data_IF_664986326551
#
_entry.id   IF_664986326551
#
_cell.length_a   1.000
_cell.length_b   1.000
_cell.length_c   1.000
_cell.angle_alpha   90.00
_cell.angle_beta   90.00
_cell.angle_gamma   90.00
#
_symmetry.space_group_name_H-M   'P 1'
#
loop_
_entity.id
_entity.type
_entity.pdbx_description
1 polymer ?
#
# COMPACT_ATOMS: atom_id res chain seq x y z
N UNK A 1 -21.23 -3.45 -34.51
CA UNK A 1 -21.74 -2.89 -33.03
C UNK A 1 -20.80 -2.62 -32.28
N UNK A 2 -20.61 -1.42 -31.71
CA UNK A 2 -19.86 -0.48 -30.97
C UNK A 2 -20.44 -1.17 -29.28
N UNK A 3 -19.41 -1.95 -29.05
CA UNK A 3 -19.18 -2.80 -27.84
C UNK A 3 -18.45 -1.77 -27.25
N UNK A 4 -18.95 -0.57 -26.65
CA UNK A 4 -18.23 0.94 -25.72
C UNK A 4 -18.47 0.33 -24.53
N UNK A 5 -17.62 -0.81 -24.54
CA UNK A 5 -17.83 -0.73 -23.07
C UNK A 5 -16.35 0.12 -22.40
N UNK A 6 -16.73 1.19 -21.81
CA UNK A 6 -16.17 2.12 -20.86
C UNK A 6 -15.61 0.99 -20.04
N UNK A 7 -14.12 0.66 -20.01
CA UNK A 7 -13.55 -0.17 -18.51
C UNK A 7 -13.12 0.28 -17.68
N UNK A 8 -13.16 1.56 -17.47
CA UNK A 8 -12.13 2.17 -16.24
C UNK A 8 -13.98 2.76 -15.25
N UNK A 9 -13.72 2.24 -13.76
CA UNK A 9 -14.91 2.48 -12.97
C UNK A 9 -14.00 2.53 -12.07
N UNK A 10 -15.29 3.04 -10.80
CA UNK A 10 -14.71 3.35 -9.34
C UNK A 10 -15.48 2.40 -8.99
N UNK A 11 -14.44 1.71 -7.77
CA UNK A 11 -15.28 1.56 -6.53
C UNK A 11 -14.84 1.59 -5.18
N UNK A 12 -15.67 2.37 -4.69
CA UNK A 12 -15.43 3.15 -3.32
C UNK A 12 -16.20 2.47 -2.11
N UNK A 13 -15.59 2.88 -0.78
CA UNK A 13 -16.55 2.70 0.16
C UNK A 13 -17.90 3.36 0.59
N UNK A 14 -18.88 3.15 0.66
CA UNK A 14 -19.83 4.54 0.63
C UNK A 14 -20.19 5.14 2.17
N UNK A 15 -19.36 4.03 3.28
CA UNK A 15 -18.80 4.11 4.27
C UNK A 15 -17.97 4.93 4.78
N UNK A 16 -17.23 5.07 4.01
CA UNK A 16 -16.08 6.16 4.12
C UNK A 16 -15.53 7.25 3.35
N UNK A 17 -16.60 6.93 2.00
CA UNK A 17 -16.19 8.01 1.27
C UNK A 17 -17.59 8.80 0.38
N UNK A 18 -17.86 9.90 0.00
CA UNK A 18 -18.82 9.95 -0.55
C UNK A 18 -18.24 11.35 -1.85
N UNK A 19 -18.97 11.03 -2.89
CA UNK A 19 -19.11 11.18 -4.06
C UNK A 19 -19.50 13.14 -4.07
N UNK A 20 -18.54 13.22 -5.52
CA UNK A 20 -19.62 15.61 -5.29
C UNK A 20 -19.04 15.36 -6.76
N UNK A 21 -20.39 16.17 -7.49
CA UNK A 21 -20.61 15.96 -8.59
C UNK A 21 -20.97 14.43 -9.52
N UNK A 22 -21.56 14.85 -10.61
CA UNK A 22 -21.71 13.70 -11.43
C UNK A 22 -20.15 13.09 -12.12
N UNK A 23 -20.24 11.85 -12.68
CA UNK A 23 -19.23 11.17 -13.42
C UNK A 23 -19.21 11.73 -14.76
N UNK A 24 -18.25 12.36 -15.44
CA UNK A 24 -18.13 13.02 -16.78
C UNK A 24 -17.26 11.67 -17.42
N UNK A 25 -17.42 11.41 -18.66
CA UNK A 25 -16.37 10.64 -19.41
C UNK A 25 -16.36 11.40 -20.43
N UNK A 26 -14.68 11.86 -21.07
CA UNK A 26 -14.37 12.99 -22.19
C UNK A 26 -14.79 11.77 -23.64
N UNK A 27 -15.96 12.02 -24.27
CA UNK A 27 -16.17 12.18 -25.39
C UNK A 27 -15.14 12.17 -26.46
N UNK A 28 -15.35 11.20 -27.76
CA UNK A 28 -15.06 11.70 -29.02
C UNK A 28 -15.39 13.10 -29.25
N UNK A 29 -16.23 13.54 -29.39
CA UNK A 29 -16.93 14.87 -29.51
C UNK A 29 -15.94 16.28 -28.58
N UNK A 30 -15.97 15.86 -27.85
CA UNK A 30 -14.79 16.81 -26.48
C UNK A 30 -13.71 16.64 -26.95
N UNK A 31 -13.38 18.23 -27.46
CA UNK A 31 -12.26 18.89 -27.81
C UNK A 31 -11.37 18.14 -28.79
N UNK A 32 -10.46 18.89 -29.49
CA UNK A 32 -9.18 18.16 -30.91
C UNK A 32 -9.95 17.96 -32.16
N UNK A 33 -10.62 18.66 -32.19
CA UNK A 33 -11.46 18.18 -33.74
C UNK A 33 -11.59 17.08 -34.42
N UNK A 34 -12.11 15.97 -33.20
CA UNK A 34 -12.34 14.73 -33.48
C UNK A 34 -10.72 13.94 -33.72
N UNK A 35 -9.54 14.33 -33.37
CA UNK A 35 -8.59 14.03 -33.25
C UNK A 35 -8.10 13.50 -31.58
N UNK A 36 -8.70 13.47 -30.80
CA UNK A 36 -8.26 12.97 -29.73
C UNK A 36 -7.65 12.19 -29.05
N UNK A 37 -7.48 10.89 -29.59
CA UNK A 37 -6.85 9.77 -29.57
C UNK A 37 -7.99 9.02 -29.01
N UNK A 38 -8.47 9.30 -29.07
CA UNK A 38 -9.84 8.36 -28.23
C UNK A 38 -10.88 7.82 -29.05
N UNK A 39 -10.66 7.63 -30.13
CA UNK A 39 -11.57 8.01 -31.35
C UNK A 39 -11.82 6.06 -31.22
N UNK A 40 -10.97 5.27 -30.84
CA UNK A 40 -11.13 3.69 -30.95
C UNK A 40 -10.77 3.34 -29.36
N UNK A 41 -10.52 4.40 -28.52
CA UNK A 41 -10.12 3.85 -27.36
C UNK A 41 -10.99 3.60 -26.24
N UNK A 42 -10.27 3.22 -24.98
CA UNK A 42 -11.09 3.59 -23.90
C UNK A 42 -11.33 5.04 -23.56
N UNK A 43 -12.43 5.54 -23.05
CA UNK A 43 -12.22 7.01 -23.04
C UNK A 43 -12.33 7.27 -21.45
N UNK A 44 -11.60 8.24 -20.93
CA UNK A 44 -10.98 8.49 -19.58
C UNK A 44 -12.81 8.60 -18.77
N UNK A 45 -12.53 8.78 -17.65
CA UNK A 45 -13.92 8.96 -16.49
C UNK A 45 -13.37 9.33 -15.51
N UNK A 46 -14.56 10.88 -14.97
CA UNK A 46 -13.71 11.58 -13.90
C UNK A 46 -14.60 11.53 -12.22
N UNK A 47 -14.15 11.51 -11.27
CA UNK A 47 -15.02 11.29 -10.34
C UNK A 47 -14.48 11.92 -8.89
N UNK A 48 -14.71 13.01 -8.55
CA UNK A 48 -14.79 13.96 -7.52
C UNK A 48 -15.07 13.02 -5.77
N UNK A 49 -14.27 12.73 -5.25
CA UNK A 49 -14.37 12.20 -3.60
C UNK A 49 -13.99 12.91 -2.87
N UNK A 50 -14.82 12.97 -1.64
CA UNK A 50 -14.87 13.46 -0.01
C UNK A 50 -14.90 12.49 0.90
N UNK A 51 -13.58 13.07 2.03
CA UNK A 51 -14.01 11.89 3.38
C UNK A 51 -16.18 12.08 3.40
N UNK A 52 -16.39 11.00 3.89
CA UNK A 52 -17.88 11.28 4.56
C UNK A 52 -17.77 12.00 4.93
N UNK A 53 -18.84 12.65 5.07
CA UNK A 53 -19.21 14.38 6.36
C UNK A 53 -18.22 15.21 6.09
N UNK A 54 -16.76 15.23 4.95
CA UNK A 54 -16.47 16.38 4.65
C UNK A 54 -17.36 17.41 3.96
N UNK A 55 -16.77 18.71 3.86
CA UNK A 55 -17.20 19.64 2.97
C UNK A 55 -16.79 19.55 1.74
N UNK A 56 -17.17 19.88 0.71
CA UNK A 56 -17.20 19.71 -1.33
C UNK A 56 -16.29 20.36 -1.44
N UNK A 57 -15.53 21.53 -0.72
CA UNK A 57 -14.07 21.93 -0.73
C UNK A 57 -13.26 21.18 -0.79
N UNK A 58 -13.09 20.22 0.58
CA UNK A 58 -12.33 19.25 0.42
C UNK A 58 -12.17 18.34 -0.06
N UNK A 59 -13.01 18.15 -1.17
CA UNK A 59 -12.91 17.01 -2.32
C UNK A 59 -11.43 16.64 -3.42
N UNK A 60 -11.73 15.88 -3.70
CA UNK A 60 -10.41 15.52 -4.70
C UNK A 60 -10.96 14.92 -6.29
N UNK A 61 -10.49 15.58 -6.82
CA UNK A 61 -10.95 14.87 -8.69
C UNK A 61 -9.73 13.70 -8.29
N UNK A 62 -10.55 12.27 -9.11
CA UNK A 62 -9.60 11.29 -9.54
C UNK A 62 -10.11 11.46 -11.25
N UNK A 63 -9.12 11.25 -12.07
CA UNK A 63 -9.58 10.98 -13.38
C UNK A 63 -8.95 9.76 -13.96
N UNK A 64 -9.28 8.73 -14.36
CA UNK A 64 -8.98 7.38 -14.33
C UNK A 64 -9.45 7.37 -15.88
N UNK A 65 -8.12 6.39 -17.25
CA UNK A 65 -7.73 6.38 -18.02
C UNK A 65 -6.66 4.99 -18.25
N UNK A 66 -7.24 4.77 -19.68
CA UNK A 66 -6.57 3.36 -19.99
C UNK A 66 -5.74 4.34 -21.55
N UNK A 67 -4.54 4.26 -21.54
CA UNK A 67 -4.04 4.83 -22.99
C UNK A 67 -4.14 3.20 -23.99
N UNK A 68 -4.04 3.60 -25.36
CA UNK A 68 -4.00 3.15 -26.34
C UNK A 68 -2.25 2.00 -26.41
N UNK A 69 -2.71 0.49 -26.13
CA UNK A 69 -1.78 -0.25 -25.62
C UNK A 69 -0.65 0.14 -27.11
N UNK A 70 0.97 -0.53 -26.95
CA UNK A 70 2.02 -0.94 -27.67
C UNK A 70 1.89 -1.70 -28.87
N UNK A 71 0.87 -2.32 -28.71
CA UNK A 71 0.60 -4.47 -29.37
C UNK A 71 0.30 -3.64 -31.24
N UNK A 72 -0.19 -2.64 -31.67
CA UNK A 72 -0.27 -2.80 -32.94
C UNK A 72 -0.32 -1.09 -33.69
N UNK A 73 -0.13 -0.96 -34.08
CA UNK A 73 -0.09 0.38 -34.84
C UNK A 73 -1.37 0.35 -35.98
N UNK A 74 -2.12 1.69 -35.62
CA UNK A 74 -3.50 1.83 -36.72
C UNK A 74 -3.13 2.10 -38.05
N UNK A 75 -2.71 3.20 -38.10
CA UNK A 75 -2.07 3.90 -39.14
C UNK A 75 -0.69 4.01 -39.00
N UNK A 76 -0.01 4.72 -40.56
CA UNK A 76 1.61 4.87 -40.96
C UNK A 76 2.03 6.03 -39.23
N UNK A 77 1.34 6.90 -38.66
CA UNK A 77 1.93 7.58 -37.49
C UNK A 77 1.87 7.30 -36.35
N UNK A 78 1.07 6.07 -36.13
CA UNK A 78 1.38 4.85 -35.52
C UNK A 78 2.41 4.12 -35.44
N UNK A 79 2.67 3.47 -36.41
CA UNK A 79 3.89 2.79 -36.49
C UNK A 79 5.25 3.01 -35.70
N UNK A 80 5.55 1.81 -34.72
CA UNK A 80 7.07 1.93 -33.87
C UNK A 80 8.17 2.64 -34.77
N UNK A 81 8.73 4.33 -34.11
CA UNK A 81 9.49 4.77 -34.16
C UNK A 81 11.15 4.56 -33.94
N UNK A 82 11.17 3.27 -33.38
CA UNK A 82 12.15 2.87 -33.65
C UNK A 82 13.00 3.52 -32.39
N UNK A 83 12.42 3.87 -31.31
CA UNK A 83 13.38 4.78 -30.35
C UNK A 83 12.70 4.38 -28.80
N UNK A 84 12.13 3.00 -28.78
CA UNK A 84 11.75 2.90 -27.71
C UNK A 84 10.27 2.55 -27.18
N UNK A 85 9.88 3.43 -28.13
CA UNK A 85 8.49 4.26 -27.30
C UNK A 85 7.56 3.33 -28.02
N UNK A 86 7.74 1.91 -29.51
CA UNK A 86 6.61 1.01 -29.29
C UNK A 86 5.29 1.79 -30.38
N UNK A 87 4.51 1.03 -31.03
CA UNK A 87 3.93 1.56 -31.64
C UNK A 87 2.45 2.40 -30.83
N UNK A 88 1.85 3.22 -31.83
CA UNK A 88 0.83 4.14 -30.99
C UNK A 88 1.31 5.65 -30.09
N UNK A 89 3.18 5.46 -30.27
CA UNK A 89 3.38 6.51 -29.34
C UNK A 89 2.40 7.85 -30.20
N UNK A 90 2.17 8.21 -31.29
CA UNK A 90 1.33 9.54 -31.49
C UNK A 90 -0.06 9.45 -31.27
N UNK A 91 -0.46 8.57 -30.67
CA UNK A 91 -1.96 8.33 -30.26
C UNK A 91 -1.54 8.55 -28.68
N UNK A 92 -0.79 7.81 -27.91
CA UNK A 92 -0.65 8.41 -26.44
C UNK A 92 -0.25 9.84 -26.31
N UNK A 93 0.28 9.78 -27.21
CA UNK A 93 0.43 11.70 -26.81
C UNK A 93 -0.89 12.57 -27.09
N UNK A 94 -1.41 12.55 -28.25
CA UNK A 94 -3.09 13.10 -28.24
C UNK A 94 -3.41 12.68 -27.34
N UNK A 95 -3.64 11.01 -26.87
CA UNK A 95 -4.46 11.15 -25.36
C UNK A 95 -3.89 11.71 -24.16
N UNK A 96 -2.80 11.86 -23.86
CA UNK A 96 -2.03 13.05 -22.85
C UNK A 96 -2.46 14.58 -23.00
N UNK A 97 -2.68 15.17 -24.32
CA UNK A 97 -2.85 16.19 -24.41
C UNK A 97 -4.62 16.17 -24.11
N UNK A 98 -5.29 15.74 -24.50
CA UNK A 98 -6.84 15.51 -24.35
C UNK A 98 -6.93 14.79 -22.78
N UNK A 99 -6.53 14.23 -22.45
CA UNK A 99 -6.55 14.24 -20.72
C UNK A 99 -6.60 15.34 -19.77
N UNK A 100 -5.18 16.07 -20.22
CA UNK A 100 -5.37 17.09 -19.57
C UNK A 100 -6.16 18.23 -19.84
N UNK A 101 -6.66 18.92 -21.17
CA UNK A 101 -7.42 19.51 -21.21
C UNK A 101 -8.87 18.90 -20.61
N UNK A 102 -9.35 17.93 -20.58
CA UNK A 102 -10.73 17.40 -19.86
C UNK A 102 -10.46 17.44 -18.51
N UNK A 103 -9.13 16.86 -17.73
CA UNK A 103 -8.98 17.42 -16.39
C UNK A 103 -9.05 19.53 -15.92
N UNK A 104 -8.28 19.86 -16.99
CA UNK A 104 -8.64 21.01 -16.63
C UNK A 104 -9.84 22.08 -16.43
N UNK A 105 -10.92 21.44 -17.58
CA UNK A 105 -11.84 21.77 -17.56
C UNK A 105 -12.75 21.27 -16.36
N UNK A 106 -12.56 20.14 -16.26
CA UNK A 106 -13.86 19.47 -15.12
C UNK A 106 -13.29 19.73 -13.20
N UNK A 107 -11.63 20.50 -13.25
CA UNK A 107 -11.28 20.96 -12.39
C UNK A 107 -11.71 21.98 -11.77
N UNK A 108 -12.00 23.19 -13.06
CA UNK A 108 -12.55 24.25 -12.90
C UNK A 108 -14.40 24.56 -12.74
N UNK A 109 -14.77 23.26 -13.22
CA UNK A 109 -16.35 23.78 -13.07
C UNK A 109 -16.86 23.36 -11.54
N UNK A 110 -16.13 22.11 -11.43
CA UNK A 110 -16.15 21.88 -9.88
C UNK A 110 -15.54 22.63 -8.98
N UNK A 111 -14.45 23.45 -8.89
CA UNK A 111 -13.94 24.56 -8.43
C UNK A 111 -13.06 23.92 -7.15
N UNK A 112 -12.47 22.85 -7.86
CA UNK A 112 -11.46 21.61 -6.81
C UNK A 112 -9.78 21.93 -7.52
N UNK A 113 -8.83 22.14 -6.43
CA UNK A 113 -7.35 22.51 -6.67
C UNK A 113 -6.70 21.13 -6.89
N UNK A 114 -7.19 19.94 -6.04
CA UNK A 114 -6.56 18.37 -5.91
C UNK A 114 -7.40 17.83 -6.99
N UNK A 115 -6.14 17.06 -7.93
CA UNK A 115 -6.16 16.52 -8.62
C UNK A 115 -5.37 14.99 -8.69
N UNK A 116 -5.77 13.44 -8.90
CA UNK A 116 -4.94 12.52 -9.33
C UNK A 116 -5.68 12.23 -10.78
N UNK A 117 -4.61 11.84 -11.74
CA UNK A 117 -4.67 11.03 -12.68
C UNK A 117 -3.98 9.58 -12.59
N UNK A 118 -4.65 8.82 -12.91
CA UNK A 118 -4.49 7.09 -12.54
C UNK A 118 -4.70 6.22 -13.99
N UNK A 119 -4.80 5.14 -13.74
CA UNK A 119 -4.59 4.15 -14.43
C UNK A 119 -3.41 3.57 -15.47
N UNK A 120 -3.38 2.61 -16.34
CA UNK A 120 -2.30 2.24 -17.18
C UNK A 120 -2.56 3.27 -18.57
N UNK A 121 -1.44 3.98 -18.70
CA UNK A 121 -1.18 5.01 -19.52
C UNK A 121 -0.17 4.18 -20.61
N UNK A 122 0.20 3.00 -20.62
CA UNK A 122 0.78 2.43 -21.65
C UNK A 122 2.18 2.42 -22.09
N UNK A 123 2.64 3.69 -21.61
CA UNK A 123 3.86 4.34 -21.74
C UNK A 123 4.98 4.19 -19.99
N UNK A 124 6.22 4.33 -20.96
CA UNK A 124 6.98 4.07 -19.31
C UNK A 124 7.50 5.44 -19.12
N UNK A 125 7.72 5.77 -18.02
CA UNK A 125 8.21 7.60 -17.00
C UNK A 125 8.78 7.79 -18.67
N UNK A 126 9.87 7.58 -18.81
CA UNK A 126 11.28 8.27 -19.84
C UNK A 126 9.75 8.83 -21.27
N UNK A 127 8.85 8.28 -21.56
CA UNK A 127 8.19 8.57 -22.78
C UNK A 127 7.23 9.86 -23.42
N UNK A 128 7.02 10.20 -24.42
CA UNK A 128 6.61 11.68 -24.85
C UNK A 128 5.46 12.18 -23.68
N UNK A 129 3.97 10.49 -23.77
CA UNK A 129 2.73 11.04 -23.04
C UNK A 129 2.85 11.38 -21.65
N UNK A 130 4.17 10.25 -21.03
CA UNK A 130 4.17 10.74 -19.25
C UNK A 130 4.81 12.03 -19.32
N UNK A 131 6.17 12.54 -19.87
CA UNK A 131 6.49 13.25 -19.64
C UNK A 131 5.86 15.07 -20.01
N UNK A 132 4.37 15.25 -21.18
CA UNK A 132 3.83 15.86 -21.30
C UNK A 132 3.24 16.60 -19.70
N UNK A 133 2.70 14.87 -19.47
CA UNK A 133 1.78 14.95 -17.73
C UNK A 133 2.57 15.56 -16.82
N UNK A 134 4.17 15.37 -16.39
CA UNK A 134 5.06 15.95 -15.70
C UNK A 134 5.34 17.36 -16.14
N UNK A 135 5.18 17.67 -17.40
CA UNK A 135 5.27 19.23 -18.11
C UNK A 135 4.38 20.09 -17.44
N UNK A 136 3.20 19.79 -17.43
CA UNK A 136 1.67 20.51 -16.91
C UNK A 136 1.85 20.27 -15.50
N UNK A 137 2.74 19.76 -14.71
CA UNK A 137 3.05 19.90 -13.19
C UNK A 137 2.69 19.14 -12.27
N UNK A 138 2.61 17.68 -13.17
CA UNK A 138 1.90 16.60 -12.44
C UNK A 138 3.31 15.95 -11.81
N UNK A 139 3.21 15.40 -10.74
CA UNK A 139 4.30 14.57 -9.97
C UNK A 139 3.62 12.92 -10.20
N UNK A 140 4.91 12.18 -10.84
CA UNK A 140 4.14 10.18 -10.90
C UNK A 140 4.88 10.18 -9.63
N UNK A 141 3.95 9.37 -8.67
CA UNK A 141 4.12 8.62 -7.07
C UNK A 141 4.63 7.41 -7.58
N UNK A 142 4.30 6.88 -8.72
CA UNK A 142 4.64 5.67 -9.53
C UNK A 142 6.15 5.17 -9.58
N UNK A 143 6.64 6.33 -10.40
CA UNK A 143 7.92 6.57 -10.64
C UNK A 143 8.68 6.85 -9.22
N UNK A 144 8.45 7.75 -8.31
CA UNK A 144 9.21 7.77 -7.42
C UNK A 144 9.36 6.44 -6.26
N UNK A 145 8.20 5.51 -5.77
CA UNK A 145 8.06 4.08 -5.62
C UNK A 145 9.34 3.57 -6.57
N UNK A 146 8.94 3.35 -7.44
CA UNK A 146 10.25 2.52 -8.58
C UNK A 146 11.17 2.81 -8.41
N UNK A 147 12.11 4.32 -8.31
CA UNK A 147 12.99 4.84 -7.98
C UNK A 147 13.70 4.53 -6.57
N UNK A 148 13.32 4.91 -5.65
CA UNK A 148 13.22 4.53 -4.43
C UNK A 148 13.34 2.89 -3.62
N UNK A 149 12.31 1.91 -4.53
CA UNK A 149 12.52 0.67 -3.86
C UNK A 149 12.54 -0.61 -4.78
N UNK A 150 12.64 -0.26 -6.31
CA UNK A 150 12.82 -1.18 -7.44
C UNK A 150 11.66 -2.30 -7.70
N UNK A 151 10.45 -1.43 -6.49
CA UNK A 151 9.82 -2.11 -7.72
C UNK A 151 8.91 -1.19 -8.59
N UNK A 152 7.97 -1.92 -9.32
CA UNK A 152 7.17 -1.58 -10.73
C UNK A 152 5.98 -2.31 -11.05
N UNK A 153 5.35 -1.61 -11.87
CA UNK A 153 3.64 -2.26 -12.11
C UNK A 153 3.68 -3.51 -13.18
N UNK A 154 4.81 -3.90 -13.88
CA UNK A 154 4.44 -4.67 -15.18
C UNK A 154 5.70 -5.42 -15.38
N UNK A 155 5.58 -6.72 -15.39
CA UNK A 155 6.94 -7.76 -15.87
C UNK A 155 6.40 -7.85 -17.06
N UNK A 156 7.81 -8.18 -18.16
CA UNK A 156 7.71 -8.31 -19.58
C UNK A 156 8.57 -9.51 -20.21
N UNK A 157 8.35 -10.31 -21.09
CA UNK A 157 9.69 -11.01 -21.53
C UNK A 157 9.68 -10.51 -22.76
N UNK A 158 11.20 -10.41 -23.80
CA UNK A 158 11.71 -9.96 -24.65
C UNK A 158 12.51 -10.65 -25.38
N UNK A 159 12.34 -11.55 -26.41
CA UNK A 159 13.64 -11.63 -27.20
C UNK A 159 14.85 -10.70 -27.46
N UNK A 160 16.02 -11.17 -27.75
CA UNK A 160 17.02 -10.50 -27.40
C UNK A 160 17.47 -10.84 -29.27
N UNK A 161 18.16 -10.20 -30.26
CA UNK A 161 18.73 -10.66 -31.52
C UNK A 161 18.79 -11.92 -31.74
N UNK A 162 19.76 -12.58 -30.52
CA UNK A 162 19.69 -14.46 -30.56
C UNK A 162 18.91 -15.13 -30.38
N UNK A 163 17.54 -14.63 -29.95
CA UNK A 163 16.13 -15.27 -29.90
C UNK A 163 16.25 -15.57 -28.33
N UNK A 164 17.11 -15.05 -27.57
CA UNK A 164 16.36 -15.92 -26.01
C UNK A 164 16.08 -15.22 -25.64
N UNK A 165 15.25 -15.51 -24.53
CA UNK A 165 14.32 -14.86 -23.52
C UNK A 165 14.64 -14.42 -22.07
N UNK A 166 14.28 -12.72 -22.08
CA UNK A 166 15.09 -11.75 -21.23
C UNK A 166 14.01 -11.61 -20.91
N UNK A 167 13.92 -11.10 -19.52
CA UNK A 167 12.54 -10.31 -18.67
C UNK A 167 13.26 -9.02 -18.36
N UNK A 168 11.79 -8.17 -18.38
CA UNK A 168 11.92 -6.98 -18.39
C UNK A 168 10.94 -6.24 -17.23
N UNK A 169 11.17 -5.08 -16.44
CA UNK A 169 10.24 -4.34 -15.60
C UNK A 169 10.59 -2.97 -16.33
N UNK A 170 8.63 -2.67 -15.96
CA UNK A 170 8.79 -1.18 -15.65
C UNK A 170 7.74 -1.06 -14.70
N UNK A 171 7.04 0.58 -15.05
CA UNK A 171 5.62 0.86 -14.29
C UNK A 171 5.01 1.60 -15.93
N UNK A 172 3.87 1.12 -16.06
CA UNK A 172 2.89 2.03 -17.31
C UNK A 172 1.71 1.57 -16.22
N UNK A 173 1.49 1.61 -15.51
CA UNK A 173 0.56 2.18 -14.28
C UNK A 173 1.24 2.88 -13.76
N UNK A 174 -0.02 4.44 -13.58
CA UNK A 174 0.66 5.76 -12.89
C UNK A 174 -0.61 6.42 -12.34
N UNK A 175 0.03 6.74 -11.53
CA UNK A 175 -0.86 7.85 -10.49
C UNK A 175 0.34 9.15 -10.12
N UNK A 176 -0.69 10.07 -10.78
CA UNK A 176 -0.28 11.30 -10.77
C UNK A 176 -0.61 12.13 -10.09
N UNK A 177 -0.04 13.49 -9.60
CA UNK A 177 -0.56 13.79 -8.35
C UNK A 177 -0.53 15.43 -8.81
N UNK A 178 -1.25 16.20 -9.12
CA UNK A 178 -0.89 17.51 -8.73
C UNK A 178 -0.20 18.50 -7.80
N UNK A 179 0.52 19.73 -7.74
CA UNK A 179 0.61 20.51 -6.05
C UNK A 179 -0.16 20.35 -5.48
N UNK A 180 -1.32 20.45 -5.78
CA UNK A 180 -2.25 20.62 -4.77
C UNK A 180 -2.81 19.07 -4.16
N UNK A 181 -2.71 18.19 -4.67
CA UNK A 181 -2.91 17.15 -4.48
C UNK A 181 -1.48 16.26 -3.90
N UNK A 182 -0.51 16.52 -3.73
CA UNK A 182 0.80 16.40 -3.22
C UNK A 182 0.47 16.28 -2.08
N UNK A 183 0.23 17.22 -1.90
CA UNK A 183 -0.08 18.29 0.18
C UNK A 183 -0.64 17.09 0.93
N UNK A 184 -1.42 16.28 0.31
CA UNK A 184 -2.21 15.61 0.93
C UNK A 184 -1.75 14.26 0.86
N UNK A 185 -0.88 13.62 0.02
CA UNK A 185 -0.09 12.70 -0.25
C UNK A 185 0.82 12.38 1.20
N UNK A 186 0.25 10.76 1.83
CA UNK A 186 0.69 10.22 3.02
C UNK A 186 1.94 9.40 2.45
N UNK A 187 1.78 8.74 1.56
CA UNK A 187 2.61 7.51 1.13
C UNK A 187 2.19 7.13 -0.50
N UNK A 188 3.16 6.04 -0.69
CA UNK A 188 2.87 5.39 -2.00
C UNK A 188 4.01 3.77 -2.00
N UNK A 189 3.04 3.32 -2.56
CA UNK A 189 3.61 2.11 -2.98
C UNK A 189 2.78 0.91 -3.90
N UNK A 190 3.90 0.34 -4.79
CA UNK A 190 3.29 -0.54 -5.71
C UNK A 190 3.37 -2.15 -4.81
N UNK A 191 2.44 -2.65 -4.86
CA UNK A 191 2.27 -4.06 -4.67
C UNK A 191 2.23 -5.11 -5.21
N UNK A 192 3.08 -5.72 -5.59
CA UNK A 192 3.74 -6.47 -6.19
C UNK A 192 2.87 -7.87 -5.73
N UNK A 193 1.86 -8.19 -6.21
CA UNK A 193 1.50 -9.18 -6.22
C UNK A 193 0.77 -10.41 -7.63
N UNK A 194 0.87 -9.56 -8.51
CA UNK A 194 0.66 -10.04 -9.86
C UNK A 194 1.90 -9.97 -10.91
N UNK A 195 2.28 -8.98 -11.55
CA UNK A 195 3.23 -9.10 -12.27
C UNK A 195 4.61 -10.30 -12.03
N UNK A 196 4.91 -10.66 -11.02
CA UNK A 196 6.10 -10.81 -10.70
C UNK A 196 5.53 -12.30 -10.57
N UNK A 197 4.34 -12.55 -10.08
CA UNK A 197 3.89 -14.21 -9.54
C UNK A 197 3.65 -14.98 -11.34
N UNK A 198 3.61 -16.03 -10.69
CA UNK A 198 4.15 -17.45 -12.13
C UNK A 198 2.71 -16.87 -12.75
N UNK A 199 2.47 -17.19 -13.85
CA UNK A 199 2.33 -17.27 -15.24
C UNK A 199 1.00 -18.24 -14.88
N UNK A 200 1.31 -19.55 -14.02
CA UNK A 200 0.63 -20.50 -13.60
C UNK A 200 -0.50 -20.47 -12.71
N UNK A 201 -0.45 -19.52 -11.81
CA UNK A 201 -1.44 -18.73 -11.65
C UNK A 201 -2.67 -17.90 -11.59
N UNK A 202 -2.33 -17.82 -13.12
CA UNK A 202 -3.20 -16.29 -13.76
C UNK A 202 -4.59 -16.91 -13.63
N UNK A 203 -5.41 -15.80 -13.79
CA UNK A 203 -6.72 -16.30 -13.61
C UNK A 203 -7.66 -16.51 -15.20
N UNK A 204 -6.89 -16.04 -16.58
CA UNK A 204 -7.30 -16.02 -17.67
C UNK A 204 -6.66 -17.31 -18.24
N UNK A 205 -6.68 -18.89 -17.61
CA UNK A 205 -6.69 -19.91 -18.07
C UNK A 205 -6.76 -20.12 -19.46
N UNK A 206 -6.68 -19.78 -20.16
CA UNK A 206 -6.53 -20.16 -21.50
C UNK A 206 -5.66 -20.18 -22.55
N UNK A 207 -4.51 -19.57 -22.29
CA UNK A 207 -3.30 -19.32 -22.52
C UNK A 207 -2.09 -20.22 -22.26
N UNK A 208 -2.67 -20.64 -20.55
CA UNK A 208 -1.82 -21.54 -20.10
C UNK A 208 -2.15 -22.89 -19.71
N UNK A 209 -2.25 -24.58 -19.86
CA UNK A 209 -2.53 -25.53 -19.21
C UNK A 209 -2.49 -25.54 -17.95
N UNK A 210 -2.53 -24.68 -16.78
CA UNK A 210 -1.97 -24.30 -15.47
C UNK A 210 -3.60 -25.01 -14.92
N UNK A 211 -4.69 -25.21 -15.19
CA UNK A 211 -6.22 -24.90 -14.90
C UNK A 211 -5.99 -26.19 -12.95
N UNK A 212 -4.84 -26.09 -12.74
CA UNK A 212 -4.97 -26.96 -11.48
C UNK A 212 -4.40 -25.99 -10.74
N UNK A 213 -3.52 -24.85 -10.85
CA UNK A 213 -2.71 -24.04 -10.29
C UNK A 213 -3.51 -23.20 -9.73
N UNK A 214 -4.47 -22.49 -10.56
CA UNK A 214 -5.15 -21.14 -10.50
C UNK A 214 -6.51 -21.37 -9.06
N UNK A 215 -6.03 -20.45 -8.24
CA UNK A 215 -6.76 -20.11 -7.23
C UNK A 215 -7.78 -18.54 -7.23
N UNK A 216 -9.22 -18.15 -6.53
CA UNK A 216 -9.76 -17.76 -6.47
C UNK A 216 -8.79 -16.59 -5.60
N UNK A 217 -8.15 -15.88 -5.36
CA UNK A 217 -7.35 -14.80 -4.40
C UNK A 217 -6.68 -13.74 -5.19
N UNK A 218 -6.04 -13.49 -4.09
CA UNK A 218 -5.78 -11.58 -4.99
C UNK A 218 -4.48 -11.90 -5.46
N UNK A 219 -3.97 -13.28 -5.45
CA UNK A 219 -2.42 -13.24 -6.29
C UNK A 219 -2.80 -13.96 -7.93
N UNK A 220 -1.95 -12.84 -8.76
CA UNK A 220 -2.20 -12.95 -9.96
C UNK A 220 -3.56 -12.65 -10.89
N UNK A 221 -3.77 -11.96 -10.20
CA UNK A 221 -5.60 -11.33 -11.11
C UNK A 221 -5.45 -10.63 -11.95
N UNK A 222 -4.11 -10.21 -12.53
CA UNK A 222 -4.16 -9.43 -13.31
C UNK A 222 -2.90 -9.49 -13.91
N UNK A 223 -1.87 -9.34 -15.03
CA UNK A 223 -0.62 -8.96 -15.34
C UNK A 223 -0.28 -8.16 -14.79
N UNK A 224 -0.72 -6.96 -14.30
CA UNK A 224 0.16 -5.76 -13.82
C UNK A 224 -0.41 -5.51 -12.36
N UNK A 225 0.68 -4.99 -11.82
CA UNK A 225 0.70 -4.87 -10.27
C UNK A 225 -0.44 -3.54 -9.52
N UNK A 226 -1.00 -3.48 -8.46
CA UNK A 226 -1.86 -2.52 -7.98
C UNK A 226 -0.86 -1.15 -7.29
N UNK A 227 -1.36 0.31 -8.07
CA UNK A 227 -0.31 1.18 -7.45
C UNK A 227 -1.14 1.65 -6.14
N UNK A 228 -0.62 1.99 -4.64
CA UNK A 228 -1.59 2.15 -3.74
C UNK A 228 -0.93 3.82 -3.25
N UNK A 229 -1.79 4.87 -2.88
CA UNK A 229 -1.43 5.73 -2.36
C UNK A 229 -2.34 6.14 -1.29
N UNK A 230 -1.61 6.40 -0.05
CA UNK A 230 -2.45 7.39 0.91
C UNK A 230 -2.88 8.42 0.53
N UNK A 231 -3.75 9.27 1.59
CA UNK A 231 -3.81 10.96 1.72
C UNK A 231 -4.81 11.04 2.66
N UNK A 232 -4.30 11.95 2.72
CA UNK A 232 -5.54 12.78 3.91
C UNK A 232 -6.71 13.36 3.64
N UNK A 233 -7.68 12.94 4.21
CA UNK A 233 -9.12 13.38 3.35
C UNK A 233 -9.48 14.48 4.20
N UNK A 234 -8.87 14.95 5.09
CA UNK A 234 -8.96 16.39 5.84
C UNK A 234 -8.07 17.51 5.13
N UNK A 235 -8.74 18.21 4.66
CA UNK A 235 -8.42 19.70 4.70
C UNK A 235 -7.43 20.50 5.25
N UNK A 236 -6.79 19.97 6.11
CA UNK A 236 -5.82 20.91 6.66
C UNK A 236 -4.33 20.46 5.75
N UNK A 237 -3.81 21.45 5.36
CA UNK A 237 -2.42 21.63 4.58
C UNK A 237 -1.90 20.61 5.56
N UNK A 238 -0.79 19.55 4.87
CA UNK A 238 -0.32 18.72 5.48
C UNK A 238 1.20 19.17 6.09
N UNK A 239 0.73 19.93 7.23
CA UNK A 239 1.88 19.92 8.12
C UNK A 239 2.46 18.28 8.15
N UNK A 240 3.70 18.53 8.01
CA UNK A 240 4.66 16.91 8.54
C UNK A 240 4.67 17.08 9.57
N UNK A 241 4.43 15.95 10.23
CA UNK A 241 4.40 15.55 11.73
C UNK A 241 5.37 14.59 11.56
N UNK A 242 6.33 15.35 12.64
CA UNK A 242 7.65 14.32 12.97
C UNK A 242 7.06 12.95 14.03
N UNK A 243 6.88 11.70 13.47
CA UNK A 243 7.20 10.82 14.54
C UNK A 243 8.65 9.83 15.05
N UNK A 244 8.72 9.77 15.90
CA UNK A 244 9.74 9.19 16.33
C UNK A 244 9.34 7.78 17.07
N UNK A 245 9.82 6.55 16.25
CA UNK A 245 9.41 5.55 16.65
C UNK A 245 10.44 4.91 17.14
N UNK A 246 10.65 4.36 18.31
CA UNK A 246 11.50 3.69 19.25
C UNK A 246 11.29 2.30 18.96
N UNK A 247 11.96 1.43 18.43
CA UNK A 247 11.39 0.09 18.05
C UNK A 247 12.45 -1.29 18.80
N UNK A 248 12.50 -1.95 19.22
CA UNK A 248 13.35 -3.00 19.83
C UNK A 248 12.67 -4.19 19.80
N UNK A 249 13.35 -6.06 19.74
CA UNK A 249 12.77 -7.11 19.55
C UNK A 249 13.96 -7.68 20.11
N UNK A 250 13.58 -9.13 20.71
CA UNK A 250 14.13 -10.41 21.12
C UNK A 250 14.76 -10.01 22.84
N UNK A 251 14.22 -8.91 23.38
CA UNK A 251 14.63 -8.18 24.79
C UNK A 251 14.68 -9.51 25.79
N UNK A 252 13.33 -11.06 25.31
CA UNK A 252 13.93 -12.18 26.24
C UNK A 252 14.00 -11.94 27.56
N UNK A 253 13.24 -11.30 28.87
CA UNK A 253 13.03 -11.04 29.64
C UNK A 253 14.67 -10.35 29.87
N UNK A 254 15.55 -9.75 29.98
CA UNK A 254 17.35 -9.03 29.88
C UNK A 254 16.94 -8.19 30.66
N UNK A 255 16.36 -8.49 32.28
CA UNK A 255 16.52 -7.52 32.90
C UNK A 255 17.16 -7.75 34.21
N UNK A 256 17.78 -7.10 34.86
CA UNK A 256 18.91 -6.83 35.69
C UNK A 256 19.62 -5.57 36.12
N UNK A 257 20.02 -5.46 37.36
CA UNK A 257 20.91 -3.90 37.96
C UNK A 257 21.74 -3.61 36.14
N UNK A 258 22.31 -4.24 35.58
CA UNK A 258 23.37 -3.55 34.62
C UNK A 258 22.58 -3.53 33.39
N UNK A 259 21.64 -4.11 33.26
CA UNK A 259 20.52 -4.00 31.94
C UNK A 259 19.58 -3.10 31.88
N UNK A 260 18.79 -3.20 32.94
CA UNK A 260 17.41 -2.39 33.04
C UNK A 260 17.64 -0.88 32.94
N UNK A 261 18.73 -0.51 33.67
CA UNK A 261 18.22 0.93 33.55
C UNK A 261 19.33 1.46 32.71
N UNK A 262 20.65 1.10 32.08
CA UNK A 262 20.69 1.76 30.74
C UNK A 262 19.37 1.73 29.83
N UNK A 263 19.09 0.27 29.67
CA UNK A 263 17.98 0.00 28.61
C UNK A 263 16.77 1.77 29.03
N UNK A 264 16.65 1.34 30.04
CA UNK A 264 15.63 2.75 30.43
C UNK A 264 15.60 3.81 29.81
N UNK A 265 16.97 4.25 30.51
CA UNK A 265 18.03 5.68 29.69
C UNK A 265 17.98 5.66 28.93
N UNK A 266 18.42 4.88 27.68
CA UNK A 266 18.76 5.14 26.51
C UNK A 266 17.20 5.63 25.80
N UNK A 267 15.74 4.58 26.26
CA UNK A 267 14.61 5.14 25.82
C UNK A 267 14.32 6.45 25.89
N UNK A 268 14.52 7.07 27.37
CA UNK A 268 14.17 7.82 28.22
C UNK A 268 14.67 9.27 27.47
N UNK A 269 16.19 8.80 27.00
CA UNK A 269 17.03 10.07 26.12
C UNK A 269 16.28 10.34 24.84
N UNK A 270 16.51 9.04 24.06
CA UNK A 270 15.57 9.22 22.70
C UNK A 270 14.01 9.67 22.98
N UNK A 271 13.35 9.67 23.56
CA UNK A 271 12.25 10.26 24.01
C UNK A 271 11.87 11.46 23.93
N UNK A 272 13.11 11.91 24.93
CA UNK A 272 13.26 13.50 25.16
C UNK A 272 13.72 14.26 24.57
N UNK A 273 14.10 13.56 23.62
CA UNK A 273 14.20 14.34 22.03
C UNK A 273 13.06 14.71 21.47
N UNK A 274 11.87 14.08 21.55
CA UNK A 274 11.14 14.20 20.75
C UNK A 274 9.35 13.62 22.01
N UNK A 275 9.19 14.43 22.72
CA UNK A 275 8.58 14.53 24.04
C UNK A 275 6.88 13.85 23.47
N UNK A 276 6.52 14.53 22.45
CA UNK A 276 5.14 14.80 22.05
C UNK A 276 4.82 13.73 21.02
N UNK A 277 5.92 12.81 20.00
CA UNK A 277 6.08 12.53 19.05
C UNK A 277 6.32 10.98 19.02
N UNK A 278 6.62 10.51 20.11
CA UNK A 278 7.85 8.87 20.49
C UNK A 278 7.01 8.30 20.79
N UNK A 279 6.57 7.60 20.13
CA UNK A 279 6.00 5.75 20.07
C UNK A 279 7.25 4.68 20.71
N UNK A 280 6.86 3.91 21.67
CA UNK A 280 7.78 2.65 21.72
C UNK A 280 7.19 1.39 21.38
N UNK A 281 7.06 0.70 20.64
CA UNK A 281 6.73 -0.39 19.62
C UNK A 281 7.72 -1.68 20.34
N UNK A 282 7.49 -3.12 19.96
CA UNK A 282 8.37 -4.43 20.36
C UNK A 282 8.30 -5.20 19.01
N UNK A 283 9.23 -6.00 18.04
CA UNK A 283 8.47 -6.80 17.29
C UNK A 283 8.29 -8.23 18.00
N UNK A 284 8.57 -8.29 18.55
CA UNK A 284 8.05 -10.00 19.63
C UNK A 284 9.47 -10.82 20.38
N UNK A 285 9.31 -11.80 20.72
CA UNK A 285 10.00 -12.18 21.91
C UNK A 285 10.95 -11.27 22.89
N UNK A 286 9.62 -10.65 23.81
CA UNK A 286 10.08 -9.43 24.90
C UNK A 286 9.77 -10.55 26.24
N UNK A 287 9.03 -11.46 26.52
CA UNK A 287 9.01 -12.36 27.37
C UNK A 287 9.58 -14.40 26.42
N UNK A 288 9.91 -15.01 27.51
CA UNK A 288 10.28 -16.41 27.34
C UNK A 288 11.94 -16.18 26.89
N UNK A 289 12.22 -17.47 26.95
CA UNK A 289 13.86 -18.09 26.97
C UNK A 289 14.50 -16.92 27.88
N UNK A 290 13.99 -16.39 28.58
CA UNK A 290 14.30 -15.08 29.73
C UNK A 290 15.45 -15.58 30.64
N UNK A 291 16.37 -14.46 31.22
CA UNK A 291 17.18 -14.58 32.28
C UNK A 291 16.16 -15.13 33.30
N UNK A 292 17.14 -15.73 34.27
CA UNK A 292 16.93 -16.53 35.75
C UNK A 292 16.12 -15.43 36.46
N UNK A 293 16.36 -14.12 36.87
CA UNK A 293 15.78 -12.97 37.64
C UNK A 293 13.99 -12.72 36.61
N UNK A 294 13.98 -12.71 35.62
CA UNK A 294 12.69 -12.75 35.05
C UNK A 294 11.87 -14.16 34.99
N UNK A 295 12.69 -15.18 34.29
CA UNK A 295 11.89 -16.38 34.28
C UNK A 295 11.52 -17.41 35.40
N UNK A 296 12.56 -16.81 36.50
CA UNK A 296 11.94 -17.37 38.07
C UNK A 296 10.58 -16.99 38.27
N UNK A 297 10.05 -15.70 37.41
CA UNK A 297 8.94 -15.34 38.47
C UNK A 297 7.90 -14.85 36.85
N UNK A 298 7.98 -15.99 35.90
CA UNK A 298 6.88 -16.46 34.74
C UNK A 298 7.29 -14.62 34.10
N UNK A 299 8.58 -14.05 33.84
CA UNK A 299 8.17 -13.42 33.27
C UNK A 299 6.99 -11.66 33.70
N UNK A 300 6.70 -11.74 35.25
CA UNK A 300 6.47 -10.74 35.25
C UNK A 300 7.10 -9.60 35.67
N UNK A 301 8.67 -9.92 36.24
CA UNK A 301 9.51 -8.81 36.32
C UNK A 301 9.66 -7.56 35.25
N UNK A 302 10.02 -8.88 34.06
CA UNK A 302 9.90 -7.96 32.57
C UNK A 302 8.34 -7.07 31.99
N UNK A 303 7.29 -7.85 32.32
CA UNK A 303 5.96 -7.17 31.95
C UNK A 303 5.97 -5.98 32.68
N UNK A 304 6.37 -5.75 34.34
CA UNK A 304 6.15 -4.57 34.80
C UNK A 304 7.33 -3.60 34.53
N UNK A 305 8.82 -3.84 33.78
CA UNK A 305 9.49 -2.98 33.47
C UNK A 305 8.87 -2.79 31.94
N UNK A 306 8.66 -3.25 31.01
CA UNK A 306 7.89 -2.79 29.89
C UNK A 306 6.82 -2.00 29.97
N UNK A 307 5.98 -2.13 31.17
CA UNK A 307 4.77 -1.26 31.48
C UNK A 307 5.43 0.69 31.87
N UNK A 308 6.63 0.24 33.02
CA UNK A 308 6.74 1.08 33.19
C UNK A 308 7.69 2.42 32.01
N UNK A 309 7.45 1.47 31.15
CA UNK A 309 8.65 2.19 30.08
C UNK A 309 7.85 3.04 28.92
N UNK A 310 6.14 2.36 29.08
CA UNK A 310 5.04 2.52 28.20
C UNK A 310 5.27 2.28 26.94
N UNK A 311 5.75 0.91 26.70
CA UNK A 311 5.61 0.33 25.43
C UNK A 311 3.94 0.45 25.14
N UNK A 312 3.42 0.80 23.73
CA UNK A 312 2.37 0.52 23.28
C UNK A 312 1.89 -0.45 22.21
N UNK A 313 2.48 -0.81 21.53
CA UNK A 313 2.37 -2.19 21.26
C UNK A 313 3.19 -3.07 20.85
N UNK A 314 3.33 -4.73 20.58
CA UNK A 314 4.11 -5.80 20.01
C UNK A 314 3.65 -6.28 19.53
N UNK A 315 4.40 -6.93 17.93
CA UNK A 315 4.37 -7.84 17.53
C UNK A 315 4.33 -9.14 18.74
N UNK A 316 3.66 -10.47 18.82
CA UNK A 316 3.86 -11.67 19.02
C UNK A 316 5.03 -12.50 18.51
N UNK A 317 6.35 -12.78 19.32
CA UNK A 317 7.20 -13.47 18.80
C UNK A 317 7.07 -15.06 19.09
N UNK A 318 7.86 -15.71 18.53
CA UNK A 318 7.87 -17.35 18.99
C UNK A 318 7.68 -17.42 20.49
N UNK A 319 8.34 -16.86 20.73
CA UNK A 319 8.71 -17.29 22.65
C UNK A 319 8.15 -16.54 23.65
N UNK A 320 6.87 -15.50 22.69
CA UNK A 320 5.50 -15.56 23.64
C UNK A 320 4.75 -16.67 24.02
N UNK A 321 5.02 -17.93 22.83
CA UNK A 321 4.61 -19.46 22.93
C UNK A 321 5.00 -20.17 23.89
N UNK A 322 5.98 -19.65 24.43
CA UNK A 322 6.53 -20.75 25.31
C UNK A 322 5.77 -21.27 26.52
N UNK A 323 5.05 -20.54 27.38
CA UNK A 323 4.09 -20.98 28.38
C UNK A 323 3.26 -21.25 27.80
N UNK A 324 2.54 -21.32 26.67
CA UNK A 324 1.11 -21.21 25.95
C UNK A 324 0.70 -20.72 25.45
N UNK A 325 -0.51 -20.71 24.68
CA UNK A 325 -1.51 -19.45 23.89
C UNK A 325 -2.31 -19.15 25.54
N UNK A 326 -2.75 -19.92 25.87
CA UNK A 326 -3.71 -19.56 27.06
C UNK A 326 -3.08 -19.00 28.36
N UNK A 327 -1.88 -19.04 28.54
CA UNK A 327 -0.89 -18.59 29.53
C UNK A 327 -0.45 -16.83 28.18
N UNK A 328 -0.57 -17.27 27.92
CA UNK A 328 -0.17 -15.35 26.73
C UNK A 328 -1.61 -14.79 27.02
N UNK A 329 -2.83 -15.44 26.90
CA UNK A 329 -3.55 -14.32 26.63
C UNK A 329 -4.49 -14.16 27.74
N UNK A 330 -4.48 -15.08 29.17
CA UNK A 330 -4.99 -15.27 30.33
C UNK A 330 -4.19 -13.66 31.18
N UNK A 331 -3.13 -14.82 31.26
CA UNK A 331 -1.82 -14.26 32.68
C UNK A 331 -1.40 -12.89 31.80
N UNK A 332 -0.33 -12.94 30.42
CA UNK A 332 0.38 -12.47 30.07
C UNK A 332 -0.51 -10.82 29.55
N UNK A 333 -1.29 -10.76 29.04
CA UNK A 333 -2.17 -9.88 28.30
C UNK A 333 -3.08 -9.77 29.08
N UNK A 334 -3.79 -10.93 29.68
CA UNK A 334 -4.70 -10.49 30.94
C UNK A 334 -6.06 -10.49 29.83
N UNK A 335 -7.41 -10.09 30.68
CA UNK A 335 -8.96 -9.55 30.79
C UNK A 335 -9.15 -7.77 30.62
N UNK A 336 -9.85 -7.57 29.88
CA UNK A 336 -10.78 -6.44 30.10
C UNK A 336 -11.06 -5.87 31.64
N UNK A 337 -10.19 -4.84 31.70
CA UNK A 337 -9.98 -4.23 33.21
C UNK A 337 -9.34 -4.76 34.23
N UNK A 338 -8.69 -5.87 33.28
CA UNK A 338 -7.03 -6.62 34.47
C UNK A 338 -6.20 -6.96 33.22
N UNK A 339 -6.03 -6.09 32.59
CA UNK A 339 -4.75 -6.28 31.81
C UNK A 339 -3.32 -6.13 32.36
N UNK A 340 -2.55 -7.60 32.31
CA UNK A 340 -1.13 -7.22 33.15
C UNK A 340 -0.29 -6.59 32.04
N UNK A 341 0.08 -6.85 30.46
CA UNK A 341 0.88 -6.26 29.66
C UNK A 341 -0.27 -5.14 29.33
N UNK A 342 0.02 -3.84 29.50
CA UNK A 342 -0.69 -2.44 29.09
C UNK A 342 -0.53 -2.02 27.97
N UNK A 343 0.19 -3.21 27.15
CA UNK A 343 0.82 -2.47 25.72
C UNK A 343 -0.14 -3.88 24.46
N UNK A 344 -1.00 -3.59 23.64
CA UNK A 344 -1.07 -4.86 22.74
C UNK A 344 -0.55 -5.34 21.98
N UNK A 345 -0.55 -7.03 22.64
CA UNK A 345 -0.09 -7.90 21.76
C UNK A 345 -0.65 -8.04 19.97
N UNK A 346 0.03 -8.11 19.55
CA UNK A 346 -0.65 -8.27 17.66
C UNK A 346 0.25 -9.41 16.78
N UNK A 347 -0.95 -10.00 16.25
CA UNK A 347 -0.63 -11.48 15.44
C UNK A 347 -1.57 -11.46 14.52
N UNK A 348 -1.11 -10.93 13.34
CA UNK A 348 -2.65 -11.06 12.17
C UNK A 348 -2.14 -11.64 11.89
N UNK A 349 -1.12 -13.08 11.53
CA UNK A 349 -1.12 -13.87 11.08
C UNK A 349 -1.44 -15.38 11.87
N UNK A 350 -2.16 -14.90 13.09
CA UNK A 350 -1.72 -15.90 13.86
C UNK A 350 -3.89 -16.65 14.49
N UNK A 351 -3.68 -17.23 13.74
CA UNK A 351 -5.55 -17.99 13.75
C UNK A 351 -5.99 -19.07 14.51
N UNK A 352 -6.76 -18.84 14.81
CA UNK A 352 -7.39 -20.45 15.74
C UNK A 352 -7.47 -21.30 14.82
N UNK A 353 -6.73 -22.60 14.85
CA UNK A 353 -6.45 -23.98 14.25
C UNK A 353 -8.05 -24.19 13.73
N UNK A 354 -7.94 -24.68 12.10
CA UNK A 354 -9.36 -24.79 11.10
C UNK A 354 -10.09 -23.80 11.38
N UNK A 355 -9.56 -22.67 11.65
CA UNK A 355 -10.91 -21.87 11.12
C UNK A 355 -9.87 -20.53 10.54
N UNK A 356 -10.76 -19.44 10.16
CA UNK A 356 -10.18 -18.41 9.72
C UNK A 356 -10.26 -16.86 10.89
N UNK A 357 -10.76 -17.92 11.67
CA UNK A 357 -11.01 -16.95 12.72
C UNK A 357 -9.76 -16.24 13.68
N UNK A 358 -9.34 -15.00 13.85
CA UNK A 358 -7.53 -14.50 14.45
C UNK A 358 -8.07 -14.98 15.80
N UNK A 359 -6.33 -15.62 15.95
CA UNK A 359 -6.54 -15.91 17.66
C UNK A 359 -5.96 -14.66 18.22
N UNK A 360 -5.39 -13.60 18.38
CA UNK A 360 -4.99 -12.63 18.34
C UNK A 360 -5.57 -10.79 17.89
N UNK A 361 -5.12 -9.85 18.71
CA UNK A 361 -5.34 -8.67 17.90
C UNK A 361 -4.65 -8.46 16.76
N UNK A 362 -5.29 -8.19 15.46
CA UNK A 362 -4.03 -7.92 14.30
C UNK A 362 -3.47 -7.24 14.07
N UNK A 363 -4.03 -5.82 14.65
CA UNK A 363 -3.70 -4.12 14.87
C UNK A 363 -4.19 -3.68 15.66
N UNK A 364 -2.75 -2.78 15.75
CA UNK A 364 -3.80 -1.39 16.77
C UNK A 364 -3.83 0.09 16.27
N UNK A 365 -4.59 0.86 16.76
CA UNK A 365 -4.27 2.35 16.23
C UNK A 365 -3.57 3.15 17.35
N UNK A 366 -2.53 3.90 17.32
CA UNK A 366 -2.00 4.99 18.11
C UNK A 366 -2.21 6.44 17.28
N UNK A 367 -2.84 7.12 19.19
CA UNK A 367 -2.19 8.47 18.31
C UNK A 367 -1.37 9.05 19.29
N UNK A 368 -0.65 9.33 18.48
CA UNK A 368 1.06 10.15 18.12
C UNK A 368 0.92 11.35 18.12
N UNK A 369 0.89 12.58 18.67
CA UNK A 369 0.77 14.02 18.17
C UNK A 369 0.11 14.71 16.98
N UNK A 370 -1.40 13.86 17.64
CA UNK A 370 -2.36 14.24 16.87
C UNK A 370 -2.60 13.07 14.94
N UNK A 371 -1.21 12.42 15.24
CA UNK A 371 -1.40 11.65 13.80
C UNK A 371 -2.02 10.33 14.38
N UNK A 372 -2.44 9.43 13.68
CA UNK A 372 -3.24 8.25 13.82
C UNK A 372 -2.13 7.10 13.14
N UNK A 373 -1.30 6.25 14.04
CA UNK A 373 -0.46 5.33 13.66
C UNK A 373 -0.94 3.95 13.89
N UNK A 374 -1.30 3.09 12.70
CA UNK A 374 -1.67 1.83 12.35
C UNK A 374 -0.44 0.95 12.77
N UNK A 375 -0.55 0.15 13.63
CA UNK A 375 0.67 -1.12 14.01
C UNK A 375 -0.11 -2.41 13.97
N UNK A 376 0.49 -3.05 12.66
CA UNK A 376 0.37 -4.26 12.52
C UNK A 376 1.08 -5.49 13.25
N UNK A 377 0.80 -6.72 13.80
CA UNK A 377 2.04 -7.62 14.45
C UNK A 377 1.66 -8.67 13.77
N UNK A 378 3.48 -9.13 13.32
CA UNK A 378 3.39 -10.43 12.21
C UNK A 378 3.67 -11.47 12.92
N UNK A 379 3.93 -12.91 13.35
CA UNK A 379 5.34 -13.76 14.09
C UNK A 379 5.56 -14.49 12.47
N UNK A 380 6.46 -15.05 12.49
CA UNK A 380 7.52 -16.05 11.75
C UNK A 380 6.72 -17.21 11.33
N UNK A 381 6.44 -17.55 10.35
CA UNK A 381 5.98 -18.83 10.08
C UNK A 381 6.10 -20.11 10.47
N UNK A 382 7.39 -20.21 10.84
CA UNK A 382 8.32 -21.14 11.43
C UNK A 382 8.10 -21.58 12.91
N UNK A 383 7.45 -20.65 13.30
CA UNK A 383 7.03 -20.84 14.35
C UNK A 383 5.97 -22.05 15.20
N UNK A 384 5.64 -22.47 14.60
CA UNK A 384 5.01 -23.67 14.83
C UNK A 384 6.54 -25.20 14.65
N UNK A 385 7.48 -24.72 13.88
CA UNK A 385 9.00 -25.60 14.57
C UNK A 385 9.73 -24.86 15.22
N UNK A 386 9.43 -23.51 16.11
CA UNK A 386 10.38 -23.29 17.01
C UNK A 386 9.43 -23.18 18.38
N UNK A 387 8.68 -23.91 18.60
CA UNK A 387 7.47 -23.41 20.02
C UNK A 387 7.01 -25.07 20.45
N UNK A 388 7.00 -25.83 21.16
CA UNK A 388 6.75 -26.93 21.64
C UNK A 388 5.05 -26.99 21.07
N UNK A 389 4.70 -27.90 20.42
CA UNK A 389 3.39 -28.24 20.21
C UNK A 389 1.93 -27.92 20.84
N UNK A 390 2.34 -28.40 22.45
CA UNK A 390 1.84 -27.49 23.58
C UNK A 390 1.95 -26.34 23.81
N UNK A 391 2.86 -25.16 23.28
CA UNK A 391 2.73 -24.13 23.40
C UNK A 391 1.54 -23.18 22.40
N UNK A 392 1.52 -24.06 21.12
CA UNK A 392 0.89 -23.20 20.12
C UNK A 392 -0.72 -24.07 19.82
N UNK A 393 -0.91 -24.74 20.63
CA UNK A 393 -2.29 -25.96 21.08
C UNK A 393 -3.63 -24.80 20.43
N UNK A 394 -4.28 -25.23 19.36
CA UNK A 394 -5.24 -24.60 19.14
C UNK A 394 -5.50 -23.58 18.22
N UNK A 395 -4.13 -22.99 17.96
CA UNK A 395 -3.78 -22.13 16.84
C UNK A 395 -2.70 -22.85 15.66
#
# INVERSE_FOLDING_TARGET
SSDGCSSDLFIYKPTKVATVGATRILTDSDAFNGKNGYEHGRQPDDQAFKAKGAADSDAFLVVANHFKSKGSASNALNQDPGDGSGNADYTRQAQADALLAFTDEVKSDLKLEKVFLVGDFNAYYAEKPIQKIVAAGYTDLSEQVSEKTGKYTYAYTVKDESGNTNGGVGSLDHIFANEAAMRSVTGADIWNINSVESVALEYSRYNYNAKNLYQADQFRASDHDPVIIGISASGTTGGTATLNLLNFNDFHGRIGKNLTVPFAATIEQLRAEHPDSSLLLAAGDSIGASLFNSSAQKDQPTIDVLNALGLKASAVGNHEFDQGYDDLTGRVIGTDGKRNAQWDYLGANVYKKGTGTPALQEYSIQNVNGVRVGVIGVVTQETSTLVSPGGIKGI
#
